data_IF_409294192105
#
_entry.id   IF_409294192105
#
_cell.length_a   1.000
_cell.length_b   1.000
_cell.length_c   1.000
_cell.angle_alpha   90.00
_cell.angle_beta   90.00
_cell.angle_gamma   90.00
#
_symmetry.space_group_name_H-M   'P 1'
#
loop_
_entity.id
_entity.type
_entity.pdbx_description
1 polymer ?
#
# COMPACT_ATOMS: atom_id res chain seq x y z
N UNK A 1 -10.11 -2.71 13.74
CA UNK A 1 -9.63 -1.67 12.55
C UNK A 1 -9.23 -2.65 11.45
N UNK A 2 -9.74 -3.01 10.57
CA UNK A 2 -9.43 -3.57 9.06
C UNK A 2 -9.07 -2.61 8.29
N UNK A 3 -8.06 -2.97 7.52
CA UNK A 3 -7.57 -1.70 6.01
C UNK A 3 -7.62 -2.76 4.76
N UNK A 4 -8.18 -2.21 3.73
CA UNK A 4 -8.50 -2.88 2.44
C UNK A 4 -8.09 -1.71 1.59
N UNK A 5 -7.50 -2.14 0.60
CA UNK A 5 -7.02 -1.48 -1.00
C UNK A 5 -8.23 -1.79 -2.23
N UNK A 6 -8.80 -1.19 -2.23
CA UNK A 6 -9.84 -1.15 -3.50
C UNK A 6 -9.02 -1.04 -5.11
N UNK A 7 -9.06 -2.13 -5.53
CA UNK A 7 -8.52 -1.31 -6.91
C UNK A 7 -9.28 -1.43 -7.91
N UNK A 8 -9.16 -0.39 -9.26
CA UNK A 8 -10.05 0.30 -9.84
C UNK A 8 -10.89 -0.92 -11.05
N UNK A 9 -9.80 -1.71 -10.79
CA UNK A 9 -10.60 -3.54 -11.47
C UNK A 9 -12.05 -3.79 -10.76
N UNK A 10 -12.00 -3.10 -9.55
CA UNK A 10 -12.96 -3.78 -8.26
C UNK A 10 -12.63 -4.84 -7.40
N UNK A 11 -11.62 -5.44 -7.42
CA UNK A 11 -11.01 -6.23 -6.25
C UNK A 11 -10.65 -5.78 -5.26
N UNK A 12 -10.58 -6.15 -4.17
CA UNK A 12 -10.35 -6.32 -3.19
C UNK A 12 -8.85 -6.51 -2.30
N UNK A 13 -8.09 -5.82 -1.65
CA UNK A 13 -7.04 -6.69 -0.99
C UNK A 13 -6.54 -5.77 0.48
N UNK A 14 -6.89 -7.17 1.25
CA UNK A 14 -6.66 -7.09 2.65
C UNK A 14 -5.49 -6.93 2.91
N UNK A 15 -5.23 -5.43 3.71
CA UNK A 15 -3.58 -5.07 4.37
C UNK A 15 -3.90 -5.20 5.58
N UNK A 16 -4.58 -5.52 6.22
CA UNK A 16 -4.44 -5.52 7.62
C UNK A 16 -3.39 -5.96 8.63
N UNK A 17 -3.05 -7.15 7.70
CA UNK A 17 -1.67 -7.71 8.38
C UNK A 17 -0.43 -6.94 8.06
N UNK A 18 -0.24 -6.10 7.17
CA UNK A 18 1.04 -5.43 6.59
C UNK A 18 1.11 -4.73 7.73
N UNK A 19 2.52 -4.34 7.97
CA UNK A 19 3.63 -4.02 8.52
C UNK A 19 3.56 -2.31 8.43
N UNK A 20 4.39 -2.47 7.30
CA UNK A 20 4.61 -0.89 6.31
C UNK A 20 4.97 -1.38 4.96
N UNK A 21 4.88 0.09 4.14
CA UNK A 21 4.63 0.03 2.78
C UNK A 21 6.44 0.06 2.67
N UNK A 22 6.86 0.02 1.18
CA UNK A 22 8.08 0.70 1.22
C UNK A 22 7.57 0.94 -0.21
N UNK A 23 8.71 2.01 -1.02
CA UNK A 23 8.93 2.60 -2.30
C UNK A 23 10.11 2.95 -2.62
N UNK A 24 10.40 3.22 -4.31
CA UNK A 24 11.98 3.80 -4.62
C UNK A 24 11.59 5.15 -4.43
N UNK A 25 12.86 5.55 -3.61
CA UNK A 25 12.67 7.35 -3.72
C UNK A 25 13.33 8.05 -5.33
N UNK A 26 13.71 7.16 -5.76
CA UNK A 26 14.09 7.47 -7.48
C UNK A 26 15.97 8.04 -7.30
N UNK A 27 16.61 8.15 -6.01
CA UNK A 27 18.11 8.04 -5.25
C UNK A 27 18.57 6.58 -5.52
N UNK A 28 17.52 5.44 -5.69
CA UNK A 28 18.23 3.78 -5.08
C UNK A 28 18.34 3.61 -3.76
N UNK A 29 17.73 4.32 -2.72
CA UNK A 29 17.28 4.10 -1.76
C UNK A 29 15.23 3.50 -1.70
N UNK A 30 14.90 3.22 -0.56
CA UNK A 30 13.91 3.03 -0.21
C UNK A 30 13.02 3.82 0.74
N UNK A 31 12.02 4.44 0.74
CA UNK A 31 11.28 4.78 1.82
C UNK A 31 10.38 3.92 2.80
N UNK A 32 10.58 3.91 3.48
CA UNK A 32 9.19 2.69 4.53
C UNK A 32 8.11 4.28 5.14
N UNK A 33 6.94 3.98 4.60
CA UNK A 33 5.93 4.30 5.67
C UNK A 33 4.90 3.33 6.37
N UNK A 34 5.04 3.78 7.80
CA UNK A 34 4.37 2.97 8.89
C UNK A 34 2.89 3.55 9.06
N UNK A 35 2.69 4.37 8.97
CA UNK A 35 1.84 5.42 9.21
C UNK A 35 0.42 5.45 7.99
N UNK A 36 -0.73 4.77 7.85
CA UNK A 36 -1.50 4.78 6.65
C UNK A 36 -2.00 6.22 6.61
N UNK A 37 -1.57 7.12 7.40
CA UNK A 37 -3.06 8.56 7.15
C UNK A 37 -2.76 9.79 6.12
N UNK A 38 -2.04 9.55 5.63
CA UNK A 38 -1.57 10.33 4.06
C UNK A 38 -1.20 10.20 3.50
N UNK A 39 -1.16 9.30 2.55
CA UNK A 39 -0.79 8.52 1.24
C UNK A 39 -1.08 9.19 0.40
N UNK A 40 -0.29 10.06 0.25
CA UNK A 40 0.42 10.93 -1.53
C UNK A 40 1.31 10.42 -2.21
N UNK A 41 0.87 8.83 -2.78
CA UNK A 41 1.64 8.25 -3.43
C UNK A 41 1.66 8.21 -4.81
N UNK A 42 1.20 8.69 -5.93
CA UNK A 42 0.94 9.00 -6.89
C UNK A 42 2.41 8.43 -8.18
N UNK A 43 2.22 7.54 -8.72
CA UNK A 43 3.00 7.20 -9.63
C UNK A 43 3.86 6.26 -9.17
N UNK A 44 3.67 5.25 -8.38
CA UNK A 44 5.00 4.65 -7.86
C UNK A 44 4.38 3.32 -7.68
N UNK A 45 5.35 1.92 -7.73
CA UNK A 45 5.06 0.91 -7.16
C UNK A 45 5.23 0.51 -5.64
N UNK A 46 4.03 0.30 -4.76
CA UNK A 46 4.32 0.33 -3.31
C UNK A 46 4.02 -1.24 -3.38
N UNK A 47 5.10 -0.99 -1.85
CA UNK A 47 5.37 -2.79 -1.84
C UNK A 47 4.78 -2.38 -0.11
N UNK A 48 3.51 -3.77 0.09
CA UNK A 48 3.43 -4.09 1.16
C UNK A 48 4.34 -4.82 1.79
N UNK A 49 4.45 -4.97 3.38
CA UNK A 49 5.33 -5.90 3.72
C UNK A 49 4.64 -6.26 5.03
N UNK A 50 4.46 -7.54 5.16
CA UNK A 50 4.13 -8.06 6.61
C UNK A 50 4.78 -9.22 6.92
N UNK A 51 4.24 -10.04 8.01
CA UNK A 51 4.85 -10.95 8.35
C UNK A 51 5.14 -12.26 7.56
N UNK A 52 4.24 -12.47 6.79
CA UNK A 52 4.16 -13.78 5.70
C UNK A 52 3.88 -13.30 4.49
N UNK A 53 4.00 -12.45 4.35
CA UNK A 53 3.33 -11.64 3.13
C UNK A 53 3.72 -10.49 2.83
N UNK A 54 4.22 -10.38 1.02
CA UNK A 54 4.85 -9.33 0.25
C UNK A 54 3.98 -9.17 -0.83
N UNK A 55 3.38 -8.42 -0.71
CA UNK A 55 2.68 -7.80 -2.11
C UNK A 55 3.22 -6.36 -2.80
N UNK A 56 3.08 -6.12 -3.71
CA UNK A 56 3.32 -4.88 -5.06
C UNK A 56 2.33 -4.98 -5.59
N UNK A 57 1.97 -3.35 -5.72
CA UNK A 57 0.50 -2.77 -6.23
C UNK A 57 1.40 -1.46 -7.26
N UNK A 58 0.82 -1.64 -7.86
CA UNK A 58 1.19 0.18 -8.77
C UNK A 58 0.16 1.00 -8.44
N UNK A 59 0.59 2.32 -7.01
CA UNK A 59 -0.47 3.08 -7.27
C UNK A 59 -1.55 3.85 -8.28
N UNK A 60 -1.25 3.85 -9.40
CA UNK A 60 -2.50 3.80 -10.50
C UNK A 60 -3.55 2.81 -10.31
N UNK A 61 -2.96 1.32 -9.75
CA UNK A 61 -4.62 0.69 -9.75
C UNK A 61 -5.15 0.58 -8.85
N UNK A 62 -4.41 1.06 -7.94
CA UNK A 62 -5.50 1.65 -6.40
C UNK A 62 -6.67 2.89 -6.86
N UNK A 63 -7.91 2.43 -6.98
CA UNK A 63 -9.16 3.48 -6.52
C UNK A 63 -8.91 4.22 -5.04
N UNK A 64 -9.31 3.68 -4.10
CA UNK A 64 -9.01 4.08 -2.74
C UNK A 64 -8.60 2.71 -1.64
N UNK A 65 -7.95 3.67 -0.28
CA UNK A 65 -8.07 2.73 0.69
C UNK A 65 -8.90 2.87 1.98
N UNK A 66 -9.52 1.84 2.07
CA UNK A 66 -10.50 2.28 3.60
C UNK A 66 -9.88 1.24 4.50
N UNK A 67 -10.57 2.81 5.68
CA UNK A 67 -10.14 2.07 7.13
C UNK A 67 -11.54 1.70 7.86
N UNK A 68 -11.80 0.05 7.98
CA UNK A 68 -13.13 -0.11 8.91
C UNK A 68 -13.09 -0.58 10.22
N UNK A 69 -13.48 0.45 11.25
CA UNK A 69 -13.49 0.37 12.46
C UNK A 69 -14.55 -1.23 13.28
#
# INVERSE_FOLDING_TARGET
MSVYIQLKNGSFIDISKFKHITYPDGHGNNVIVKEFENFYLYHKLLTFVGEQSIISIDSEDIEYIRFDN
#
